data_IF_025679044577
#
_entry.id   IF_025679044577
#
_cell.length_a   1.000
_cell.length_b   1.000
_cell.length_c   1.000
_cell.angle_alpha   90.00
_cell.angle_beta   90.00
_cell.angle_gamma   90.00
#
_symmetry.space_group_name_H-M   'P 1'
#
loop_
_entity.id
_entity.type
_entity.pdbx_description
1 polymer ?
#
# COMPACT_ATOMS: atom_id res chain seq x y z
N UNK A 1 -4.04 -2.41 37.01
CA UNK A 1 -4.63 -3.47 36.03
C UNK A 1 -5.09 -5.20 36.11
N UNK A 2 -4.57 -5.90 37.14
CA UNK A 2 -4.58 -7.24 36.66
C UNK A 2 -5.28 -7.59 38.90
N UNK A 3 -4.90 -6.47 39.51
CA UNK A 3 -5.74 -6.67 40.80
C UNK A 3 -7.10 -6.27 40.81
N UNK A 4 -7.43 -5.30 39.82
CA UNK A 4 -8.97 -4.94 39.53
C UNK A 4 -9.57 -5.58 39.48
N UNK A 5 -9.34 -6.49 38.13
CA UNK A 5 -9.83 -7.65 37.59
C UNK A 5 -10.39 -8.69 38.21
N UNK A 6 -9.19 -8.87 39.65
CA UNK A 6 -9.76 -10.33 40.53
C UNK A 6 -10.66 -9.74 41.10
N UNK A 7 -10.13 -8.21 42.01
CA UNK A 7 -11.66 -8.16 42.72
C UNK A 7 -13.26 -7.72 41.91
N UNK A 8 -13.29 -7.50 40.58
CA UNK A 8 -14.71 -7.53 39.57
C UNK A 8 -15.32 -8.91 39.51
N UNK A 9 -14.09 -9.95 39.42
CA UNK A 9 -14.59 -11.44 39.49
C UNK A 9 -15.11 -11.89 40.60
N UNK A 10 -13.90 -11.22 41.91
CA UNK A 10 -14.70 -12.13 43.19
C UNK A 10 -16.43 -11.04 43.20
N UNK A 11 -16.63 -9.91 43.41
CA UNK A 11 -17.81 -8.99 43.01
C UNK A 11 -18.50 -9.84 42.77
N UNK A 12 -18.38 -10.26 41.34
CA UNK A 12 -19.41 -10.44 40.33
C UNK A 12 -19.92 -12.05 40.36
N UNK A 13 -19.01 -12.76 41.49
CA UNK A 13 -19.18 -14.45 41.80
C UNK A 13 -19.81 -14.23 43.10
N UNK A 14 -19.82 -13.20 44.05
CA UNK A 14 -20.46 -12.85 45.43
C UNK A 14 -21.77 -12.43 45.05
N UNK A 15 -22.09 -12.18 43.93
CA UNK A 15 -23.53 -11.14 43.73
C UNK A 15 -23.74 -12.61 42.98
N UNK A 16 -23.50 -13.32 42.59
CA UNK A 16 -24.03 -14.78 41.73
C UNK A 16 -24.20 -14.89 40.76
N UNK A 17 -23.55 -14.18 40.07
CA UNK A 17 -23.17 -13.70 37.96
C UNK A 17 -22.31 -14.83 38.23
N UNK A 18 -23.21 -15.60 36.86
CA UNK A 18 -22.76 -16.69 36.18
C UNK A 18 -21.10 -16.11 35.07
N UNK A 19 -20.06 -17.04 35.70
CA UNK A 19 -18.94 -16.67 34.64
C UNK A 19 -18.77 -16.33 33.38
N UNK A 20 -19.83 -16.85 32.73
CA UNK A 20 -20.36 -16.02 31.35
C UNK A 20 -20.75 -14.65 31.49
N UNK A 21 -21.30 -13.95 32.24
CA UNK A 21 -21.55 -12.51 32.39
C UNK A 21 -20.97 -12.05 32.70
N UNK A 22 -19.72 -11.89 33.92
CA UNK A 22 -18.86 -11.51 34.28
C UNK A 22 -17.63 -11.36 33.14
N UNK A 23 -17.49 -12.34 32.25
CA UNK A 23 -16.84 -12.20 31.26
C UNK A 23 -17.16 -11.50 30.09
N UNK A 24 -18.52 -11.18 29.70
CA UNK A 24 -19.41 -10.56 28.88
C UNK A 24 -19.08 -8.70 29.21
N UNK A 25 -19.14 -8.78 30.56
CA UNK A 25 -18.65 -7.93 30.90
C UNK A 25 -17.35 -6.69 30.56
N UNK A 26 -16.79 -7.74 30.92
CA UNK A 26 -14.91 -7.76 30.89
C UNK A 26 -14.38 -7.73 29.07
N UNK A 27 -15.08 -8.36 28.36
CA UNK A 27 -15.28 -7.75 26.75
C UNK A 27 -15.82 -6.88 26.39
N UNK A 28 -16.92 -5.93 27.11
CA UNK A 28 -17.68 -4.88 27.07
C UNK A 28 -17.03 -3.55 27.11
N UNK A 29 -16.42 -3.52 27.84
CA UNK A 29 -15.13 -2.84 28.80
C UNK A 29 -13.95 -3.03 27.75
N UNK A 30 -13.74 -3.54 27.35
CA UNK A 30 -12.45 -3.90 26.45
C UNK A 30 -12.48 -3.25 25.13
N UNK A 31 -14.16 -3.19 24.30
CA UNK A 31 -14.42 -3.18 23.33
C UNK A 31 -14.47 -1.79 23.73
N UNK A 32 -15.18 -1.23 24.61
CA UNK A 32 -15.68 0.42 24.51
C UNK A 32 -14.44 1.40 24.31
N UNK A 33 -13.35 1.01 24.78
CA UNK A 33 -12.34 2.02 24.42
C UNK A 33 -11.09 1.43 23.21
N UNK A 34 -11.38 0.77 22.35
CA UNK A 34 -10.50 0.38 21.45
C UNK A 34 -11.60 0.83 20.15
N UNK A 35 -10.92 2.08 19.80
CA UNK A 35 -11.34 2.11 18.28
C UNK A 35 -11.09 2.10 17.27
N UNK A 36 -10.96 0.45 17.33
CA UNK A 36 -10.82 -0.63 17.13
C UNK A 36 -11.72 -0.15 14.96
N UNK A 37 -12.41 0.53 15.12
CA UNK A 37 -13.43 1.24 13.10
C UNK A 37 -12.39 2.05 13.04
N UNK A 38 -11.55 2.99 14.09
CA UNK A 38 -10.88 4.11 13.12
C UNK A 38 -9.59 3.26 12.52
N UNK A 39 -8.92 2.79 13.46
CA UNK A 39 -8.13 1.50 13.36
C UNK A 39 -8.13 0.34 11.84
N UNK A 40 -9.31 0.20 11.80
CA UNK A 40 -9.59 -0.56 10.32
C UNK A 40 -9.59 0.43 9.19
N UNK A 41 -10.27 1.55 9.51
CA UNK A 41 -10.41 2.59 8.85
C UNK A 41 -9.48 2.85 8.10
N UNK A 42 -8.17 3.91 9.14
CA UNK A 42 -6.94 3.80 8.48
C UNK A 42 -6.21 2.91 7.73
N UNK A 43 -6.01 1.71 8.22
CA UNK A 43 -5.70 0.59 7.15
C UNK A 43 -6.41 0.06 5.48
N UNK A 44 -7.70 0.29 5.55
CA UNK A 44 -8.38 0.73 4.25
C UNK A 44 -7.61 1.43 3.78
N UNK A 45 -8.14 2.97 4.11
CA UNK A 45 -7.31 4.08 3.01
C UNK A 45 -6.06 4.32 2.75
N UNK A 46 -5.41 3.38 3.88
CA UNK A 46 -3.89 3.29 3.61
C UNK A 46 -3.72 2.20 2.03
N UNK A 47 -4.22 1.10 2.32
CA UNK A 47 -4.41 -0.10 1.74
C UNK A 47 -4.67 0.75 -0.29
N UNK A 48 -5.86 1.32 -0.20
CA UNK A 48 -6.80 2.28 -1.41
C UNK A 48 -5.77 2.68 -1.75
N UNK A 49 -5.04 3.51 -0.87
CA UNK A 49 -3.87 4.69 -1.26
C UNK A 49 -2.46 4.25 -2.35
N UNK A 50 -2.48 2.61 -1.84
CA UNK A 50 -1.44 2.10 -2.17
C UNK A 50 -1.38 1.40 -3.72
N UNK A 51 -2.92 1.04 -3.99
CA UNK A 51 -3.16 0.31 -4.94
C UNK A 51 -3.57 1.35 -5.94
N UNK A 52 -4.19 2.64 -5.85
CA UNK A 52 -3.98 4.00 -6.86
C UNK A 52 -2.77 4.33 -7.22
N UNK A 53 -1.49 4.34 -6.02
CA UNK A 53 -0.06 4.35 -6.86
C UNK A 53 0.05 3.47 -7.80
N UNK A 54 0.12 2.39 -7.28
CA UNK A 54 0.59 1.02 -8.11
C UNK A 54 0.06 0.79 -9.55
N UNK A 55 -1.34 1.11 -9.48
CA UNK A 55 -1.88 1.57 -10.86
C UNK A 55 -2.02 2.60 -11.50
N UNK A 56 -1.37 3.85 -10.94
CA UNK A 56 -0.60 4.82 -11.74
C UNK A 56 0.56 4.49 -12.69
N UNK A 57 1.30 3.36 -11.73
CA UNK A 57 2.93 2.92 -12.53
C UNK A 57 2.58 2.35 -12.95
N UNK A 58 1.34 1.59 -13.27
CA UNK A 58 1.25 0.04 -14.31
C UNK A 58 0.73 0.45 -15.44
N UNK A 59 -0.32 1.38 -15.09
CA UNK A 59 -1.29 1.61 -16.43
C UNK A 59 -0.95 2.48 -17.31
N UNK A 60 0.23 3.43 -17.18
CA UNK A 60 0.77 4.31 -17.71
C UNK A 60 1.79 4.05 -18.57
N UNK A 61 1.48 3.85 -20.03
CA UNK A 61 2.36 3.12 -21.38
C UNK A 61 3.42 4.28 -21.45
N UNK A 62 3.91 5.16 -20.74
CA UNK A 62 4.98 6.17 -21.12
C UNK A 62 5.53 6.45 -19.86
N UNK A 63 6.92 6.07 -19.68
CA UNK A 63 7.71 5.52 -18.68
C UNK A 63 8.08 7.25 -18.36
N UNK A 64 7.69 7.96 -17.21
CA UNK A 64 8.21 9.28 -17.06
C UNK A 64 9.80 9.74 -16.56
N UNK A 65 10.47 8.98 -16.60
CA UNK A 65 12.04 8.61 -16.23
C UNK A 65 12.50 7.42 -17.19
N UNK A 66 13.31 7.35 -18.66
CA UNK A 66 13.55 6.51 -19.06
C UNK A 66 14.65 7.90 -20.00
N UNK A 67 16.00 8.26 -18.88
CA UNK A 67 16.41 9.42 -19.89
C UNK A 67 16.65 8.97 -21.66
N UNK A 68 16.27 9.37 -22.43
CA UNK A 68 16.56 8.97 -23.88
C UNK A 68 17.91 8.71 -24.02
N UNK A 69 17.87 6.98 -24.33
CA UNK A 69 19.72 6.56 -24.31
C UNK A 69 19.75 7.56 -25.38
N UNK A 70 21.04 8.59 -24.99
CA UNK A 70 21.89 9.08 -26.04
C UNK A 70 22.43 8.71 -27.06
N UNK A 71 21.44 8.21 -27.89
CA UNK A 71 21.11 7.88 -29.49
C UNK A 71 21.84 9.10 -30.08
N UNK A 72 22.91 9.20 -30.56
CA UNK A 72 23.27 10.23 -31.49
C UNK A 72 22.34 10.38 -32.56
N UNK A 73 21.71 9.75 -33.10
CA UNK A 73 20.57 9.37 -33.94
C UNK A 73 19.38 9.11 -33.89
N UNK A 74 18.19 9.87 -34.35
CA UNK A 74 16.85 9.89 -34.09
C UNK A 74 16.70 8.31 -35.22
N UNK A 75 15.89 7.67 -34.64
CA UNK A 75 15.08 6.64 -35.52
C UNK A 75 13.91 6.82 -36.36
N UNK A 76 14.66 6.19 -37.84
CA UNK A 76 13.49 6.82 -38.86
C UNK A 76 13.87 8.07 -40.10
N UNK A 77 15.50 8.60 -39.67
CA UNK A 77 15.52 9.48 -39.97
C UNK A 77 16.75 8.71 -41.37
N UNK A 78 16.05 9.27 -42.66
CA UNK A 78 17.11 8.53 -43.65
C UNK A 78 18.18 9.53 -43.89
N UNK A 79 19.42 9.24 -43.28
CA UNK A 79 20.90 9.93 -43.70
C UNK A 79 20.77 9.44 -45.15
N UNK A 80 21.51 10.15 -45.56
CA UNK A 80 22.43 9.81 -47.32
C UNK A 80 23.98 9.47 -46.59
N UNK A 81 24.25 8.00 -47.15
CA UNK A 81 24.85 7.14 -46.82
C UNK A 81 25.90 7.42 -48.53
N UNK A 82 27.08 8.41 -48.48
CA UNK A 82 27.68 8.40 -49.40
C UNK A 82 28.70 7.16 -49.25
N UNK A 83 28.69 6.36 -49.99
CA UNK A 83 29.38 5.05 -50.14
C UNK A 83 30.82 4.97 -50.76
N UNK A 84 31.84 4.65 -50.53
CA UNK A 84 33.17 5.32 -50.71
C UNK A 84 32.58 4.34 -52.56
N UNK A 85 32.22 3.59 -52.78
CA UNK A 85 31.64 3.18 -54.20
C UNK A 85 31.40 4.60 -55.23
N UNK A 86 31.03 5.23 -54.35
CA UNK A 86 29.93 6.53 -55.38
C UNK A 86 31.25 7.74 -55.51
N UNK A 87 32.07 7.44 -55.04
CA UNK A 87 33.89 8.12 -55.40
C UNK A 87 34.36 7.55 -56.92
N UNK A 88 33.87 6.59 -56.68
CA UNK A 88 34.90 5.85 -57.93
C UNK A 88 34.18 5.96 -59.42
N UNK A 89 32.59 6.62 -59.07
CA UNK A 89 32.39 7.04 -60.88
C UNK A 89 32.63 8.58 -61.50
N UNK A 90 33.44 9.59 -60.99
CA UNK A 90 34.13 10.59 -61.52
C UNK A 90 35.43 10.04 -61.59
N UNK A 91 35.83 9.48 -62.70
CA UNK A 91 36.96 9.02 -63.32
C UNK A 91 36.83 10.04 -65.27
#
# INVERSE_FOLDING_TARGET
MKGELIQLYKIGRELGLAKKEINKVFSYNNFKGKDLGGIVLIIIIFFIGFLIVLATFSAIPNSPYIPPSNNTYQTGTLYSTVRIIDFNERK
#
